data_IF_183742984860
#
_entry.id   IF_183742984860
#
_cell.length_a   1.000
_cell.length_b   1.000
_cell.length_c   1.000
_cell.angle_alpha   90.00
_cell.angle_beta   90.00
_cell.angle_gamma   90.00
#
_symmetry.space_group_name_H-M   'P 1'
#
loop_
_entity.id
_entity.type
_entity.pdbx_description
1 polymer ?
#
# COMPACT_ATOMS: atom_id res chain seq x y z
N UNK A 1 -26.14 10.17 22.64
CA UNK A 1 -25.58 9.58 21.71
C UNK A 1 -25.24 9.88 20.93
N UNK A 2 -25.03 11.37 20.48
CA UNK A 2 -23.73 12.10 19.42
C UNK A 2 -22.38 11.94 19.90
N UNK A 3 -22.43 12.21 21.54
CA UNK A 3 -21.37 11.68 22.48
C UNK A 3 -20.45 10.11 22.05
N UNK A 4 -21.27 9.44 21.82
CA UNK A 4 -21.20 8.19 21.42
C UNK A 4 -20.72 7.72 20.23
N UNK A 5 -21.69 8.70 19.41
CA UNK A 5 -21.14 8.58 17.89
C UNK A 5 -20.20 9.41 17.91
N UNK A 6 -19.45 10.12 18.34
CA UNK A 6 -18.13 10.59 17.86
C UNK A 6 -16.98 9.91 18.06
N UNK A 7 -17.49 8.92 19.75
CA UNK A 7 -16.73 8.10 20.57
C UNK A 7 -16.19 6.94 19.46
N UNK A 8 -17.20 6.29 18.87
CA UNK A 8 -17.63 5.08 17.78
C UNK A 8 -17.13 5.66 16.48
N UNK A 9 -17.22 6.13 15.95
CA UNK A 9 -16.92 6.68 14.78
C UNK A 9 -15.60 6.74 14.00
N UNK A 10 -14.80 6.23 13.37
CA UNK A 10 -13.17 6.66 12.55
C UNK A 10 -13.74 7.81 12.67
N UNK A 11 -13.18 9.04 12.84
CA UNK A 11 -13.28 10.56 12.77
C UNK A 11 -12.43 11.20 11.71
N UNK A 12 -12.93 11.61 10.58
CA UNK A 12 -12.04 11.90 9.65
C UNK A 12 -11.20 12.79 10.19
N UNK A 13 -9.64 12.80 10.38
CA UNK A 13 -9.21 13.70 10.75
C UNK A 13 -8.79 15.00 9.71
N UNK A 14 -8.16 16.05 10.34
CA UNK A 14 -8.08 17.72 9.33
C UNK A 14 -7.31 17.01 7.82
N UNK A 15 -6.10 16.27 8.25
CA UNK A 15 -5.41 15.83 6.87
C UNK A 15 -6.30 14.91 6.37
N UNK A 16 -7.16 13.96 6.45
CA UNK A 16 -7.80 12.85 5.74
C UNK A 16 -8.68 14.22 4.85
N UNK A 17 -8.70 15.05 5.89
CA UNK A 17 -10.46 15.81 5.21
C UNK A 17 -9.91 16.88 4.64
N UNK A 18 -8.34 17.04 4.20
CA UNK A 18 -7.68 17.88 3.52
C UNK A 18 -7.07 17.06 1.73
N UNK A 19 -6.86 15.68 2.39
CA UNK A 19 -6.72 14.74 0.86
C UNK A 19 -7.60 14.90 -0.12
N UNK A 20 -9.07 14.60 1.28
CA UNK A 20 -10.53 14.10 0.05
C UNK A 20 -10.23 15.65 -0.78
N UNK A 21 -10.38 16.95 0.18
CA UNK A 21 -10.23 18.45 -0.43
C UNK A 21 -9.60 18.22 -1.81
N UNK A 22 -8.33 17.93 -1.85
CA UNK A 22 -7.29 18.03 -2.80
C UNK A 22 -7.86 16.79 -4.08
N UNK A 23 -8.22 15.73 -3.82
CA UNK A 23 -8.82 15.26 -4.30
C UNK A 23 -10.24 15.77 -5.72
N UNK A 24 -11.41 16.22 -4.45
CA UNK A 24 -12.26 16.92 -4.79
C UNK A 24 -12.18 18.22 -6.10
N UNK A 25 -11.06 18.94 -5.38
CA UNK A 25 -10.82 20.05 -6.19
C UNK A 25 -9.99 19.68 -7.20
N UNK A 26 -9.02 18.56 -7.39
CA UNK A 26 -9.01 18.11 -9.23
C UNK A 26 -9.59 17.64 -9.96
N UNK A 27 -10.36 16.44 -8.61
CA UNK A 27 -11.57 15.83 -9.62
C UNK A 27 -12.75 17.30 -10.54
N UNK A 28 -12.88 18.22 -9.77
CA UNK A 28 -13.59 19.46 -10.12
C UNK A 28 -12.91 20.41 -11.84
N UNK A 29 -11.81 20.56 -11.29
CA UNK A 29 -11.03 21.10 -12.38
C UNK A 29 -10.78 20.19 -13.70
N UNK A 30 -11.20 19.32 -13.47
CA UNK A 30 -10.87 17.79 -15.04
C UNK A 30 -12.19 17.72 -15.01
N UNK A 31 -12.94 17.86 -14.20
CA UNK A 31 -14.86 17.30 -14.68
C UNK A 31 -15.41 18.68 -15.52
N UNK A 32 -15.40 19.84 -15.03
CA UNK A 32 -16.23 21.13 -14.91
C UNK A 32 -14.99 22.16 -15.85
N UNK A 33 -14.17 20.89 -16.98
CA UNK A 33 -13.49 22.08 -18.19
C UNK A 33 -14.67 22.19 -19.30
N UNK A 34 -14.91 23.73 -19.45
CA UNK A 34 -16.43 24.26 -19.91
C UNK A 34 -16.67 23.66 -21.23
N UNK A 35 -15.49 22.49 -22.01
CA UNK A 35 -15.31 22.14 -23.08
C UNK A 35 -16.38 20.75 -23.29
N UNK A 36 -16.82 20.51 -22.24
CA UNK A 36 -17.72 18.99 -22.20
C UNK A 36 -18.53 18.86 -21.00
N UNK A 37 -19.33 20.37 -20.95
CA UNK A 37 -20.34 20.19 -19.92
C UNK A 37 -21.71 20.03 -20.22
N UNK A 38 -21.72 19.79 -21.86
CA UNK A 38 -23.25 18.80 -22.40
C UNK A 38 -22.91 17.50 -22.54
N UNK A 39 -21.56 16.63 -22.25
CA UNK A 39 -21.26 15.42 -22.02
C UNK A 39 -21.79 14.80 -20.84
N UNK A 40 -22.23 15.48 -19.91
CA UNK A 40 -21.92 15.23 -18.26
C UNK A 40 -23.43 14.49 -18.28
N UNK A 41 -24.37 15.23 -19.26
CA UNK A 41 -26.03 13.82 -19.52
C UNK A 41 -25.77 12.45 -19.75
N UNK A 42 -24.23 12.30 -20.39
CA UNK A 42 -23.91 11.14 -20.81
C UNK A 42 -23.42 9.99 -19.65
N UNK A 43 -23.90 8.81 -19.20
CA UNK A 43 -23.30 7.79 -17.95
C UNK A 43 -22.06 7.08 -18.55
N UNK A 44 -21.96 7.22 -19.84
CA UNK A 44 -20.93 6.32 -20.76
C UNK A 44 -19.70 7.29 -20.39
N UNK A 45 -19.93 8.48 -20.65
CA UNK A 45 -18.92 9.23 -21.34
C UNK A 45 -18.40 9.65 -19.44
N UNK A 46 -18.92 9.96 -18.42
CA UNK A 46 -18.97 9.76 -16.61
C UNK A 46 -17.70 8.75 -16.86
N UNK A 47 -18.49 7.48 -16.74
CA UNK A 47 -17.83 6.38 -16.84
C UNK A 47 -16.18 6.66 -17.19
N UNK A 48 -16.17 7.07 -18.32
CA UNK A 48 -15.19 6.89 -19.46
C UNK A 48 -14.32 7.56 -18.87
N UNK A 49 -14.27 9.37 -17.99
CA UNK A 49 -13.78 9.86 -17.62
C UNK A 49 -13.27 9.41 -16.25
N UNK A 50 -14.06 9.04 -15.41
CA UNK A 50 -13.80 8.87 -14.10
C UNK A 50 -12.84 7.83 -14.02
N UNK A 51 -12.38 6.52 -14.73
CA UNK A 51 -11.37 5.59 -15.21
C UNK A 51 -10.79 5.46 -15.69
N UNK A 52 -10.77 6.26 -16.65
CA UNK A 52 -9.47 6.40 -17.61
C UNK A 52 -8.42 7.54 -17.61
N UNK A 53 -9.43 8.80 -17.34
CA UNK A 53 -8.53 9.98 -17.18
C UNK A 53 -8.76 10.59 -15.60
N UNK A 54 -9.71 10.31 -15.02
CA UNK A 54 -9.10 10.87 -13.32
C UNK A 54 -8.29 9.69 -12.25
N UNK A 55 -8.48 8.75 -13.07
CA UNK A 55 -8.09 7.76 -12.00
C UNK A 55 -6.76 7.66 -12.39
N UNK A 56 -6.47 7.33 -13.35
CA UNK A 56 -4.63 7.62 -14.40
C UNK A 56 -3.86 8.84 -14.17
N UNK A 57 -4.67 9.92 -13.89
CA UNK A 57 -4.20 10.84 -13.19
C UNK A 57 -3.81 10.93 -12.15
N UNK A 58 -4.81 10.83 -11.13
CA UNK A 58 -4.79 10.58 -9.78
C UNK A 58 -2.99 9.64 -9.52
N UNK A 59 -3.14 8.61 -10.41
CA UNK A 59 -1.71 7.72 -9.80
C UNK A 59 -0.39 8.28 -10.41
N UNK A 60 -0.86 8.55 -11.54
CA UNK A 60 0.36 9.59 -12.16
C UNK A 60 0.90 11.08 -11.16
N UNK A 61 -0.14 11.53 -10.86
CA UNK A 61 0.51 12.61 -9.99
C UNK A 61 1.13 12.29 -8.55
N UNK A 62 0.37 11.00 -7.74
CA UNK A 62 1.22 10.12 -7.03
C UNK A 62 2.71 9.36 -7.11
N UNK A 63 2.44 9.30 -8.72
CA UNK A 63 4.41 8.79 -9.20
C UNK A 63 4.86 10.22 -9.16
N UNK A 64 4.80 11.03 -9.88
CA UNK A 64 5.23 12.28 -9.73
C UNK A 64 5.68 12.63 -8.60
N UNK A 65 4.89 13.05 -7.39
CA UNK A 65 5.05 13.30 -6.09
C UNK A 65 6.27 12.38 -5.39
N UNK A 66 6.12 11.05 -5.71
CA UNK A 66 7.02 10.40 -5.16
C UNK A 66 8.60 10.58 -5.79
N UNK A 67 8.21 10.40 -7.28
CA UNK A 67 9.36 10.24 -7.95
C UNK A 67 10.21 12.13 -8.07
N UNK A 68 9.73 12.94 -7.72
CA UNK A 68 10.09 14.21 -7.95
C UNK A 68 10.05 15.00 -9.56
N UNK A 69 9.28 14.25 -10.27
CA UNK A 69 8.89 14.43 -11.97
C UNK A 69 8.04 15.23 -12.21
N UNK A 70 8.11 16.34 -13.27
CA UNK A 70 7.00 16.93 -13.48
C UNK A 70 6.35 18.14 -12.40
N UNK A 71 7.39 19.15 -12.00
CA UNK A 71 7.05 20.06 -11.07
C UNK A 71 5.96 21.11 -11.36
N UNK A 72 6.13 21.60 -12.57
CA UNK A 72 4.85 22.68 -13.36
C UNK A 72 3.92 22.16 -13.03
N UNK A 73 3.03 20.78 -13.31
CA UNK A 73 2.20 20.03 -13.43
C UNK A 73 1.45 20.49 -12.10
N UNK A 74 1.94 19.72 -10.81
CA UNK A 74 2.08 19.97 -9.76
C UNK A 74 1.28 21.22 -9.17
N UNK A 75 1.92 22.46 -9.52
CA UNK A 75 1.97 23.89 -8.72
C UNK A 75 0.49 24.64 -8.73
N UNK A 76 -0.63 24.21 -9.63
CA UNK A 76 -1.72 24.91 -9.88
C UNK A 76 -3.12 24.03 -8.97
N UNK A 77 -2.55 22.69 -9.14
CA UNK A 77 -3.88 22.12 -8.26
C UNK A 77 -3.25 22.22 -7.00
N UNK A 78 -2.33 22.19 -6.43
CA UNK A 78 -1.63 22.20 -5.25
C UNK A 78 -1.91 23.57 -4.38
N UNK A 79 -1.91 24.51 -5.10
CA UNK A 79 -2.45 26.44 -4.93
C UNK A 79 -3.67 26.30 -4.34
N UNK A 80 -4.79 25.22 -5.08
CA UNK A 80 -6.01 25.26 -5.22
C UNK A 80 -6.78 25.06 -3.87
N UNK A 81 -5.49 23.88 -2.58
CA UNK A 81 -6.37 23.24 -1.82
C UNK A 81 -5.88 24.05 -0.53
N UNK A 82 -6.64 23.83 0.20
CA UNK A 82 -6.95 24.84 1.62
C UNK A 82 -5.51 24.94 2.65
N UNK A 83 -5.00 23.90 2.55
CA UNK A 83 -3.58 23.13 3.61
C UNK A 83 -2.39 23.79 2.70
N UNK A 84 -2.32 24.28 1.12
CA UNK A 84 -1.29 24.77 0.63
C UNK A 84 -1.42 26.42 0.83
N UNK A 85 -2.44 26.73 0.94
CA UNK A 85 -2.91 28.11 1.51
C UNK A 85 -3.10 28.19 2.55
N UNK A 86 -2.95 27.53 3.70
CA UNK A 86 -2.96 27.92 5.13
C UNK A 86 -0.71 27.70 5.48
N UNK A 87 0.07 26.90 4.50
CA UNK A 87 1.22 27.16 4.60
C UNK A 87 2.01 28.37 3.96
N UNK A 88 1.45 29.14 3.78
CA UNK A 88 1.31 30.27 2.79
C UNK A 88 1.01 31.64 3.99
N UNK A 89 0.60 31.27 5.02
CA UNK A 89 0.22 32.47 5.89
C UNK A 89 1.75 32.26 7.36
N UNK A 90 2.33 32.83 6.84
CA UNK A 90 3.50 32.91 8.47
C UNK A 90 2.97 33.14 9.99
N UNK A 91 3.75 32.17 10.85
CA UNK A 91 3.43 31.91 11.99
C UNK A 91 3.16 33.29 12.66
N UNK A 92 3.94 34.54 12.35
CA UNK A 92 3.55 35.80 13.58
C UNK A 92 2.32 35.85 13.31
N UNK A 93 1.91 35.87 11.98
CA UNK A 93 0.57 36.49 11.28
C UNK A 93 -0.99 36.31 12.54
N UNK A 94 -0.16 34.72 13.53
CA UNK A 94 -1.33 33.98 14.25
C UNK A 94 -0.52 34.40 15.49
N UNK A 95 -1.71 35.19 16.76
CA UNK A 95 -1.78 35.45 17.78
C UNK A 95 -2.93 34.49 18.39
N UNK A 96 -2.65 33.76 19.51
CA UNK A 96 -3.19 33.77 20.65
C UNK A 96 -3.51 34.05 21.69
N UNK A 97 -4.89 33.76 22.57
CA UNK A 97 -5.57 34.20 23.43
C UNK A 97 -4.35 33.70 24.87
N UNK A 98 -3.93 34.90 25.41
CA UNK A 98 -2.78 34.31 26.72
C UNK A 98 -3.20 33.92 27.70
N UNK A 99 -5.03 34.05 27.95
CA UNK A 99 -5.58 33.75 29.13
C UNK A 99 -6.29 32.11 29.13
N UNK A 100 -6.83 31.59 28.46
CA UNK A 100 -7.24 30.47 28.16
C UNK A 100 -7.18 29.41 26.87
N UNK A 101 -6.52 30.05 25.68
CA UNK A 101 -6.62 29.39 24.86
C UNK A 101 -7.89 29.11 23.91
N UNK A 102 -8.69 30.08 24.22
CA UNK A 102 -9.96 29.73 23.48
C UNK A 102 -10.47 29.72 22.24
N UNK A 103 -9.36 31.24 21.65
CA UNK A 103 -9.45 31.36 20.68
C UNK A 103 -7.73 31.93 19.85
N UNK A 104 -7.80 31.31 18.76
CA UNK A 104 -6.58 32.24 17.98
C UNK A 104 -6.79 33.21 16.65
N UNK A 105 -6.51 34.34 16.98
CA UNK A 105 -6.18 35.56 15.94
C UNK A 105 -5.79 35.30 14.50
N UNK A 106 -6.22 35.11 13.50
CA UNK A 106 -5.39 34.90 11.95
C UNK A 106 -5.69 36.50 11.23
N UNK A 107 -4.05 36.82 11.47
CA UNK A 107 -4.12 38.67 10.45
C UNK A 107 -4.28 37.65 9.18
N UNK A 108 -5.23 38.60 8.03
CA UNK A 108 -5.91 38.04 6.70
C UNK A 108 -4.24 38.94 5.69
N UNK A 109 -4.14 38.01 5.23
CA UNK A 109 -2.82 37.97 3.90
C UNK A 109 -3.37 39.28 3.07
N UNK A 110 -4.48 39.62 2.88
CA UNK A 110 -5.25 40.79 1.42
C UNK A 110 -5.68 41.59 2.22
N UNK A 111 -5.79 41.83 3.67
CA UNK A 111 -5.97 43.25 3.80
C UNK A 111 -5.16 42.64 5.87
N UNK A 112 -4.44 43.65 5.92
CA UNK A 112 -3.96 43.72 7.52
C UNK A 112 -4.81 44.28 8.34
N UNK A 113 -5.74 44.68 8.09
CA UNK A 113 -6.95 45.40 9.09
C UNK A 113 -7.80 44.39 9.37
N UNK A 114 -7.85 42.90 8.88
CA UNK A 114 -8.97 41.67 9.06
C UNK A 114 -8.01 40.66 9.42
N UNK A 115 -8.83 40.43 10.91
CA UNK A 115 -8.51 39.33 11.48
C UNK A 115 -9.52 38.53 11.64
N UNK A 116 -9.73 37.12 11.46
CA UNK A 116 -10.50 35.75 11.66
C UNK A 116 -9.90 35.26 12.63
N UNK A 117 -10.81 35.08 13.19
CA UNK A 117 -11.05 34.30 14.77
C UNK A 117 -11.34 33.01 14.00
N UNK A 118 -10.25 31.65 15.10
CA UNK A 118 -10.62 30.75 15.07
C UNK A 118 -10.97 30.00 16.37
N UNK A 119 -11.70 29.35 16.94
CA UNK A 119 -12.59 29.23 17.96
C UNK A 119 -12.02 27.60 18.22
N UNK A 120 -11.20 27.21 19.51
CA UNK A 120 -10.94 25.74 20.19
C UNK A 120 -10.24 25.73 18.87
N UNK A 121 -8.67 26.41 18.75
CA UNK A 121 -7.23 25.85 18.16
C UNK A 121 -6.98 24.64 18.89
N UNK A 122 -6.14 24.06 17.43
CA UNK A 122 -6.09 22.65 17.71
C UNK A 122 -6.35 21.71 17.82
N UNK A 123 -7.67 21.65 17.71
CA UNK A 123 -8.91 20.64 17.43
C UNK A 123 -9.27 20.43 16.33
N UNK A 124 -9.71 19.18 16.32
CA UNK A 124 -10.60 18.65 15.27
C UNK A 124 -11.69 19.41 14.85
N UNK A 125 -12.77 20.07 16.11
CA UNK A 125 -13.72 20.69 16.02
C UNK A 125 -13.44 22.08 15.78
N UNK A 126 -12.40 22.84 15.39
CA UNK A 126 -11.62 24.30 15.40
C UNK A 126 -12.71 24.64 14.37
N UNK A 127 -13.25 26.09 14.49
CA UNK A 127 -14.54 26.53 13.46
C UNK A 127 -13.90 28.04 13.24
N UNK A 128 -13.63 28.46 12.47
CA UNK A 128 -13.39 29.89 11.88
C UNK A 128 -14.57 30.77 11.43
N UNK A 129 -14.32 31.99 11.64
CA UNK A 129 -15.26 32.94 11.32
C UNK A 129 -15.29 33.49 9.86
N UNK A 130 -14.28 33.01 8.92
CA UNK A 130 -14.89 33.51 7.57
C UNK A 130 -15.68 32.86 6.69
N UNK A 131 -16.05 33.40 5.79
CA UNK A 131 -17.08 32.83 4.83
C UNK A 131 -16.83 31.63 4.26
N UNK A 132 -15.66 31.21 3.85
CA UNK A 132 -15.29 29.75 3.51
C UNK A 132 -15.53 28.63 4.46
N UNK A 133 -15.33 28.97 6.03
CA UNK A 133 -15.58 28.16 6.81
C UNK A 133 -17.24 27.98 7.02
N UNK A 134 -17.62 28.91 7.05
CA UNK A 134 -18.94 29.27 7.33
C UNK A 134 -20.23 27.95 6.41
N UNK A 135 -19.28 28.05 5.11
CA UNK A 135 -20.48 27.07 4.25
C UNK A 135 -19.57 25.70 4.29
N UNK A 136 -18.95 25.06 5.57
CA UNK A 136 -18.98 23.84 6.06
C UNK A 136 -17.50 23.49 5.46
N UNK A 137 -16.92 24.10 4.12
CA UNK A 137 -15.49 23.73 3.45
C UNK A 137 -14.37 23.60 4.49
N UNK A 138 -13.32 23.21 4.77
CA UNK A 138 -12.18 22.90 4.87
C UNK A 138 -11.35 24.79 4.98
N UNK A 139 -11.37 25.24 6.15
CA UNK A 139 -10.86 26.10 6.56
C UNK A 139 -9.27 26.80 6.65
N UNK A 140 -8.51 27.25 5.66
CA UNK A 140 -6.90 27.14 5.53
C UNK A 140 -6.38 28.17 6.55
N UNK A 141 -6.97 29.20 7.98
CA UNK A 141 -6.80 29.11 8.83
C UNK A 141 -6.77 28.44 10.34
N UNK A 142 -7.87 27.62 10.14
CA UNK A 142 -8.05 26.87 11.00
C UNK A 142 -6.76 25.64 10.61
N UNK A 143 -6.25 24.99 9.44
CA UNK A 143 -5.10 24.31 9.22
C UNK A 143 -4.14 25.12 10.06
N UNK A 144 -3.75 26.11 9.71
CA UNK A 144 -2.47 27.24 9.98
C UNK A 144 -2.21 27.00 11.85
N UNK A 145 -3.57 27.35 12.24
CA UNK A 145 -4.05 27.66 13.50
C UNK A 145 -3.25 25.99 14.19
N UNK A 146 -4.27 24.88 13.87
CA UNK A 146 -4.09 23.90 13.77
C UNK A 146 -2.56 23.29 13.70
N UNK A 147 -2.01 23.60 12.76
CA UNK A 147 0.11 23.02 12.53
C UNK A 147 0.52 23.76 13.53
N UNK A 148 0.07 24.91 14.17
CA UNK A 148 1.08 25.80 14.74
C UNK A 148 0.85 24.83 16.38
N UNK A 149 -0.27 24.49 16.71
CA UNK A 149 -0.77 23.99 17.67
C UNK A 149 0.14 22.62 17.81
N UNK A 150 -0.01 21.62 16.96
CA UNK A 150 0.42 20.80 16.78
C UNK A 150 2.52 20.81 16.89
N UNK A 151 2.91 21.93 16.51
CA UNK A 151 4.45 22.09 17.08
C UNK A 151 4.68 22.56 18.11
N UNK A 152 3.79 22.86 19.52
CA UNK A 152 3.93 23.08 20.65
C UNK A 152 4.05 21.93 21.59
N UNK A 153 4.87 21.52 22.53
CA UNK A 153 4.51 20.87 24.05
C UNK A 153 3.46 20.81 24.59
N UNK A 154 2.94 19.25 24.43
CA UNK A 154 1.65 19.29 25.31
C UNK A 154 0.11 19.37 24.67
N UNK A 155 0.44 19.85 23.66
CA UNK A 155 -0.51 19.09 22.47
C UNK A 155 -1.15 17.95 22.74
N UNK A 156 -2.54 17.82 22.55
CA UNK A 156 -2.69 16.39 22.59
C UNK A 156 -3.06 15.99 20.58
N UNK A 157 -2.14 14.72 20.69
CA UNK A 157 -2.95 14.21 19.45
C UNK A 157 -4.19 14.19 18.63
N UNK A 158 -5.07 14.11 17.29
CA UNK A 158 -6.03 14.46 17.39
C UNK A 158 -6.52 13.17 17.41
N UNK A 159 -8.15 13.13 17.77
CA UNK A 159 -9.08 12.10 18.55
C UNK A 159 -9.07 11.02 17.09
N UNK A 160 -8.99 11.23 16.08
CA UNK A 160 -8.63 10.32 14.86
C UNK A 160 -7.48 9.81 14.39
N UNK A 161 -6.27 10.11 15.41
CA UNK A 161 -5.46 9.75 15.57
C UNK A 161 -4.84 8.71 16.83
N UNK A 162 -5.81 9.73 17.76
CA UNK A 162 -5.77 8.43 18.74
C UNK A 162 -6.28 7.37 18.63
N UNK A 163 -7.43 7.08 17.59
CA UNK A 163 -8.31 6.41 17.91
C UNK A 163 -7.54 5.52 16.44
N UNK A 164 -6.90 5.63 15.48
CA UNK A 164 -6.27 4.98 14.98
C UNK A 164 -4.52 4.58 15.15
N UNK A 165 -4.34 4.92 16.94
CA UNK A 165 -3.21 4.43 17.31
C UNK A 165 -3.71 3.50 18.57
N UNK A 166 -5.03 3.69 18.76
CA UNK A 166 -5.44 2.76 19.79
C UNK A 166 -5.73 0.85 18.90
N UNK A 167 -6.33 1.38 17.99
CA UNK A 167 -6.75 0.37 16.87
C UNK A 167 -5.61 -0.17 16.64
N UNK A 168 -4.44 0.17 16.33
CA UNK A 168 -3.20 -0.03 15.81
C UNK A 168 -2.52 -1.15 16.99
N UNK A 169 -2.29 -0.47 17.97
CA UNK A 169 -2.23 -1.17 19.17
C UNK A 169 -3.16 -2.60 19.86
N UNK A 170 -4.38 -2.47 19.25
CA UNK A 170 -5.15 -3.50 19.70
C UNK A 170 -4.53 -4.83 18.84
N UNK A 171 -4.72 -4.39 17.55
CA UNK A 171 -4.53 -5.18 16.27
C UNK A 171 -3.27 -5.99 17.00
N UNK A 172 -2.18 -5.58 17.18
CA UNK A 172 -1.21 -5.51 17.21
C UNK A 172 -0.83 -6.89 19.16
N UNK A 173 -2.19 -6.42 19.46
CA UNK A 173 -1.91 -6.90 21.13
C UNK A 173 -2.81 -8.64 20.65
N UNK A 174 -3.38 -8.23 19.64
CA UNK A 174 -4.56 -9.25 19.33
C UNK A 174 -4.56 -9.49 18.21
N UNK A 175 -3.56 -10.10 17.52
CA UNK A 175 -3.78 -9.76 15.71
C UNK A 175 -5.12 -11.03 15.38
N UNK A 176 -5.71 -10.79 14.55
CA UNK A 176 -6.73 -11.25 13.53
C UNK A 176 -6.61 -12.96 13.99
N UNK A 177 -7.38 -13.82 14.41
CA UNK A 177 -7.43 -15.17 14.10
C UNK A 177 -6.87 -16.26 13.33
N UNK A 178 -6.57 -15.10 11.83
CA UNK A 178 -6.59 -15.19 11.00
C UNK A 178 -5.73 -14.59 10.26
N UNK A 179 -4.42 -13.95 10.77
CA UNK A 179 -3.58 -13.51 10.34
C UNK A 179 -2.35 -13.98 9.65
N UNK A 180 -1.64 -13.94 8.62
CA UNK A 180 -0.53 -14.70 7.70
C UNK A 180 0.20 -14.74 8.65
N UNK A 181 0.53 -14.12 9.89
CA UNK A 181 2.02 -14.09 10.91
C UNK A 181 1.66 -15.34 11.77
N UNK A 182 0.36 -15.61 12.05
CA UNK A 182 -0.06 -16.89 13.23
C UNK A 182 -0.44 -17.96 12.35
N UNK A 183 -0.42 -17.85 11.08
CA UNK A 183 -0.44 -19.17 9.94
C UNK A 183 1.27 -19.52 9.99
N UNK A 184 1.88 -18.51 9.94
CA UNK A 184 3.47 -18.76 9.86
C UNK A 184 4.21 -19.39 11.14
N UNK A 185 3.36 -18.84 12.40
CA UNK A 185 3.25 -19.39 13.46
C UNK A 185 3.14 -20.61 14.25
N UNK A 186 2.11 -21.04 13.74
CA UNK A 186 1.49 -22.39 13.59
C UNK A 186 2.17 -23.19 12.66
N UNK A 187 2.57 -23.02 11.80
CA UNK A 187 3.38 -23.98 10.88
C UNK A 187 4.63 -24.46 11.05
N UNK A 188 5.45 -23.37 11.86
CA UNK A 188 6.78 -23.63 12.71
C UNK A 188 7.01 -24.37 13.74
N UNK A 189 5.71 -24.55 14.73
CA UNK A 189 5.24 -25.44 16.08
C UNK A 189 5.07 -26.48 15.46
N UNK A 190 4.24 -26.71 14.45
CA UNK A 190 3.81 -27.56 13.89
C UNK A 190 5.03 -28.69 13.05
N UNK A 191 5.74 -28.17 12.78
CA UNK A 191 7.21 -28.07 12.05
C UNK A 191 8.05 -28.43 13.14
N UNK A 192 8.42 -27.87 14.21
CA UNK A 192 9.51 -28.52 15.74
C UNK A 192 8.93 -29.26 16.43
N UNK A 193 7.19 -29.60 16.30
CA UNK A 193 7.14 -30.82 17.01
C UNK A 193 6.89 -32.00 16.17
N UNK A 194 7.00 -32.18 14.96
CA UNK A 194 7.46 -32.91 14.18
C UNK A 194 8.64 -33.46 14.17
N UNK A 195 9.95 -32.63 14.39
CA UNK A 195 11.03 -33.03 14.63
C UNK A 195 11.32 -33.58 15.90
N UNK A 196 10.89 -32.81 17.12
CA UNK A 196 10.67 -33.43 18.01
C UNK A 196 10.00 -35.01 18.54
N UNK A 197 8.58 -34.96 18.05
CA UNK A 197 8.27 -36.36 17.63
C UNK A 197 9.41 -37.79 16.97
N UNK A 198 10.16 -37.36 15.77
CA UNK A 198 11.01 -37.57 14.91
C UNK A 198 11.98 -38.26 16.54
N UNK A 199 13.00 -37.06 16.69
CA UNK A 199 13.72 -37.37 17.69
C UNK A 199 13.64 -38.41 18.79
N UNK A 200 12.23 -38.22 19.30
CA UNK A 200 12.08 -39.13 20.62
C UNK A 200 11.65 -40.43 20.02
N UNK A 201 11.05 -40.88 18.91
CA UNK A 201 10.91 -41.83 18.37
C UNK A 201 12.29 -42.63 17.82
N UNK A 202 12.98 -41.67 17.30
CA UNK A 202 14.51 -42.08 17.60
C UNK A 202 15.47 -43.11 19.01
N UNK A 203 14.96 -42.27 19.92
CA UNK A 203 15.76 -42.14 21.21
C UNK A 203 15.38 -43.31 21.72
N UNK A 204 13.97 -43.56 21.28
CA UNK A 204 13.08 -45.13 21.54
C UNK A 204 12.87 -46.30 21.43
N UNK A 205 13.67 -45.91 20.16
CA UNK A 205 13.64 -46.81 19.29
C UNK A 205 15.36 -48.06 19.52
N UNK A 206 15.15 -49.45 19.83
CA UNK A 206 16.52 -50.05 20.32
C UNK A 206 16.95 -50.31 19.12
N UNK A 207 15.84 -49.72 17.49
CA UNK A 207 16.87 -50.39 16.15
C UNK A 207 16.41 -49.12 15.09
N UNK A 208 17.50 -48.57 14.53
CA UNK A 208 17.22 -47.77 13.90
C UNK A 208 17.12 -48.37 12.08
N UNK A 209 17.07 -49.46 12.09
CA UNK A 209 16.07 -49.24 10.15
C UNK A 209 14.77 -49.30 10.69
N UNK A 210 13.89 -49.33 11.96
CA UNK A 210 12.67 -49.36 12.46
C UNK A 210 12.29 -47.99 11.33
N UNK A 211 12.87 -46.71 12.35
CA UNK A 211 12.65 -45.18 12.06
C UNK A 211 13.15 -44.89 10.55
N UNK A 212 13.98 -45.90 10.11
CA UNK A 212 14.75 -45.29 8.78
C UNK A 212 13.84 -45.79 7.67
N UNK A 213 12.95 -47.04 8.02
CA UNK A 213 12.13 -47.63 6.89
C UNK A 213 10.44 -46.90 6.59
N UNK A 214 10.88 -46.09 8.25
CA UNK A 214 9.05 -44.77 8.71
C UNK A 214 9.33 -43.63 7.71
N UNK A 215 10.63 -43.15 6.90
CA UNK A 215 10.96 -41.66 6.60
C UNK A 215 10.37 -42.20 5.22
N UNK A 216 9.89 -40.98 4.33
CA UNK A 216 9.29 -40.93 2.89
C UNK A 216 10.60 -41.46 2.18
N UNK A 217 11.52 -40.74 2.45
CA UNK A 217 12.74 -40.96 1.31
C UNK A 217 13.55 -42.27 1.35
N UNK A 218 12.95 -43.30 0.73
CA UNK A 218 13.47 -44.61 0.33
C UNK A 218 14.91 -44.70 -0.37
N UNK A 219 15.21 -44.98 -0.10
CA UNK A 219 16.91 -44.74 -1.30
C UNK A 219 17.29 -46.30 -1.10
N UNK A 220 16.71 -46.42 -2.35
CA UNK A 220 16.61 -47.81 -3.08
C UNK A 220 18.37 -47.94 -3.68
N UNK A 221 18.52 -48.88 -2.84
CA UNK A 221 19.95 -48.99 -3.37
C UNK A 221 20.28 -50.18 -5.01
N UNK A 222 21.11 -49.40 -5.55
CA UNK A 222 21.57 -49.81 -6.25
C UNK A 222 21.70 -51.35 -6.86
N UNK A 223 21.02 -52.52 -7.47
CA UNK A 223 21.57 -53.65 -7.58
C UNK A 223 22.89 -53.74 -8.90
N UNK A 224 23.45 -54.20 -8.17
CA UNK A 224 25.08 -54.97 -8.80
C UNK A 224 24.70 -55.26 -9.90
N UNK A 225 25.73 -55.13 -11.13
CA UNK A 225 25.74 -55.67 -12.37
C UNK A 225 27.24 -56.61 -12.31
N UNK A 226 27.73 -57.87 -12.24
CA UNK A 226 28.68 -58.83 -12.81
C UNK A 226 28.65 -60.01 -12.47
N UNK A 227 28.63 -60.78 -13.99
CA UNK A 227 28.23 -61.94 -13.97
C UNK A 227 28.35 -62.11 -15.38
N UNK A 228 29.14 -62.32 -16.68
CA UNK A 228 29.17 -62.44 -17.79
C UNK A 228 28.88 -63.89 -18.44
N UNK A 229 28.37 -64.12 -19.40
CA UNK A 229 28.49 -65.72 -20.18
C UNK A 229 27.16 -64.97 -21.48
N UNK A 230 28.14 -65.26 -22.38
CA UNK A 230 28.08 -65.43 -23.75
C UNK A 230 26.42 -65.79 -24.63
N UNK A 231 26.37 -66.01 -25.80
CA UNK A 231 25.24 -65.56 -26.60
C UNK A 231 24.37 -66.60 -27.01
N UNK A 232 22.90 -66.75 -27.31
CA UNK A 232 22.72 -67.68 -28.92
C UNK A 232 21.43 -66.71 -29.53
N UNK A 233 21.57 -66.16 -30.78
CA UNK A 233 21.03 -65.66 -32.01
C UNK A 233 19.97 -66.24 -32.50
N UNK A 234 18.77 -66.01 -33.15
CA UNK A 234 18.07 -65.96 -33.80
C UNK A 234 16.99 -65.44 -34.04
N UNK A 235 16.45 -64.82 -35.39
CA UNK A 235 15.31 -63.41 -35.04
C UNK A 235 14.05 -64.13 -35.87
N UNK A 236 13.15 -64.00 -35.38
CA UNK A 236 11.91 -63.67 -35.91
C UNK A 236 10.80 -62.19 -35.76
N UNK A 237 10.36 -61.56 -36.12
CA UNK A 237 10.17 -60.30 -36.40
C UNK A 237 8.62 -60.41 -36.76
N UNK A 238 7.95 -59.47 -36.88
CA UNK A 238 7.37 -57.84 -36.19
C UNK A 238 5.79 -57.89 -35.49
N UNK A 239 5.86 -56.99 -34.49
CA UNK A 239 4.79 -56.02 -34.98
C UNK A 239 5.26 -54.63 -34.05
N UNK A 240 4.28 -53.43 -34.29
CA UNK A 240 4.87 -52.05 -34.62
C UNK A 240 4.98 -51.45 -33.08
N UNK A 241 5.74 -50.09 -33.29
CA UNK A 241 5.71 -49.11 -32.66
C UNK A 241 6.08 -48.95 -30.84
N UNK A 242 7.53 -48.09 -30.68
CA UNK A 242 8.08 -47.26 -30.78
C UNK A 242 9.51 -47.21 -30.48
N UNK A 243 10.41 -46.56 -31.05
CA UNK A 243 11.33 -45.98 -30.92
C UNK A 243 11.44 -45.83 -29.14
N UNK A 244 12.89 -45.94 -28.80
CA UNK A 244 14.29 -46.09 -29.81
C UNK A 244 15.57 -46.15 -28.17
N UNK A 245 16.60 -46.04 -28.84
CA UNK A 245 18.11 -46.06 -27.52
C UNK A 245 18.89 -47.17 -27.92
N UNK A 246 19.45 -47.45 -28.54
CA UNK A 246 20.97 -46.22 -28.49
C UNK A 246 21.64 -46.87 -29.71
N UNK A 247 22.70 -45.87 -30.19
CA UNK A 247 23.69 -46.06 -30.12
C UNK A 247 24.80 -44.71 -31.23
N UNK A 248 25.88 -44.37 -30.70
CA UNK A 248 26.72 -43.53 -31.15
C UNK A 248 27.30 -43.89 -32.72
N UNK A 249 27.55 -42.45 -33.24
CA UNK A 249 28.76 -42.47 -34.23
C UNK A 249 27.82 -42.09 -35.06
N UNK A 250 28.23 -40.69 -35.76
CA UNK A 250 28.28 -39.97 -37.19
C UNK A 250 27.57 -38.37 -37.37
N UNK A 251 28.98 -38.03 -37.23
CA UNK A 251 29.13 -37.20 -38.79
C UNK A 251 28.06 -35.67 -38.71
N UNK A 252 29.20 -34.92 -38.58
CA UNK A 252 29.27 -33.49 -40.02
C UNK A 252 28.49 -32.93 -40.70
N UNK A 253 28.04 -31.61 -40.11
CA UNK A 253 27.85 -30.50 -41.21
C UNK A 253 26.64 -29.58 -40.78
N UNK A 254 26.68 -28.08 -40.70
CA UNK A 254 26.11 -27.21 -41.44
C UNK A 254 24.50 -26.88 -41.86
N UNK A 255 23.94 -26.14 -41.04
CA UNK A 255 24.27 -24.75 -41.58
C UNK A 255 23.58 -23.77 -40.52
N UNK A 256 24.43 -22.20 -40.42
CA UNK A 256 24.16 -21.02 -40.53
C UNK A 256 23.47 -20.47 -39.04
N UNK A 257 24.71 -19.81 -38.25
CA UNK A 257 24.09 -19.04 -37.38
C UNK A 257 24.40 -17.88 -38.12
N UNK A 258 22.63 -17.23 -37.82
CA UNK A 258 22.39 -15.71 -37.99
C UNK A 258 22.75 -14.69 -37.03
N UNK A 259 24.14 -13.84 -37.22
CA UNK A 259 23.95 -13.01 -35.88
C UNK A 259 22.91 -11.54 -36.82
N UNK A 260 22.38 -11.30 -35.71
CA UNK A 260 21.80 -9.45 -35.24
C UNK A 260 22.60 -9.27 -34.00
N UNK A 261 23.36 -8.56 -34.20
CA UNK A 261 24.40 -7.77 -33.23
C UNK A 261 23.58 -6.03 -33.27
N UNK A 262 23.65 -6.12 -31.50
CA UNK A 262 23.66 -4.78 -31.17
C UNK A 262 22.65 -3.53 -31.73
N UNK A 263 21.80 -2.97 -30.52
CA UNK A 263 21.66 -1.81 -30.56
C UNK A 263 22.63 -0.99 -30.00
N UNK A 264 22.96 0.27 -30.97
CA UNK A 264 24.00 1.27 -30.31
C UNK A 264 23.15 2.92 -30.92
N UNK A 265 22.62 3.56 -30.14
CA UNK A 265 22.62 4.57 -30.51
C UNK A 265 20.75 4.67 -31.06
#
# INVERSE_FOLDING_TARGET
>A
MWLSTMRSLPLASQEASGAIEAYHTKLKAKLFDDSHLGAFQRVDWLVHKLTTELHSCYWLDRYADESGSFQNVKEEYIAATSWHRALQIPDSAVTFDDKDRLFAKVLSQKDSKLTHIVWNPGSEFAVCDCAWSFQGNLCKHVIKVNMICGHREGYQPSMSFQSFKELLTTLWKKPLDDSIDLDLSAAWTHQMLGQIKQLVELNSSNDIRVVVNKLPLKWVSKKGRTSVGIPSSVNVLPSSSRNSIKDTVASKKSRKRKRLSRLTW
#
